data_IF_580466196336
#
_entry.id   IF_580466196336
#
_cell.length_a   1.000
_cell.length_b   1.000
_cell.length_c   1.000
_cell.angle_alpha   90.00
_cell.angle_beta   90.00
_cell.angle_gamma   90.00
#
_symmetry.space_group_name_H-M   'P 1'
#
loop_
_entity.id
_entity.type
_entity.pdbx_description
1 polymer ?
#
# COMPACT_ATOMS: atom_id res chain seq x y z
N UNK A 1 22.75 -5.14 42.78
CA UNK A 1 22.54 -5.37 40.50
C UNK A 1 22.39 -3.79 40.61
N UNK A 2 23.18 -2.94 39.56
CA UNK A 2 22.30 -2.08 39.44
C UNK A 2 20.96 -1.97 38.60
N UNK A 3 20.53 -0.90 38.22
CA UNK A 3 19.77 -0.42 37.38
C UNK A 3 19.73 -1.07 36.34
N UNK A 4 20.55 -0.95 35.18
CA UNK A 4 21.04 -1.38 33.93
C UNK A 4 20.73 -2.98 34.08
N UNK A 5 21.11 -3.59 35.47
CA UNK A 5 21.26 -5.05 35.06
C UNK A 5 19.69 -5.41 35.30
N UNK A 6 18.92 -4.34 36.28
CA UNK A 6 17.31 -5.31 36.30
C UNK A 6 16.90 -4.88 34.75
N UNK A 7 16.77 -3.66 34.05
CA UNK A 7 16.50 -3.50 32.79
C UNK A 7 17.33 -4.67 31.57
N UNK A 8 18.26 -4.91 31.59
CA UNK A 8 18.85 -6.33 31.10
C UNK A 8 18.04 -7.28 31.16
N UNK A 9 17.49 -7.99 32.86
CA UNK A 9 17.14 -8.83 32.92
C UNK A 9 15.74 -8.62 32.61
N UNK A 10 15.23 -7.90 32.87
CA UNK A 10 13.64 -7.76 32.39
C UNK A 10 13.07 -7.91 30.57
N UNK A 11 13.97 -7.35 29.68
CA UNK A 11 14.21 -7.44 28.37
C UNK A 11 14.35 -8.86 28.03
N UNK A 12 15.62 -9.97 28.70
CA UNK A 12 15.25 -11.18 28.65
C UNK A 12 14.72 -11.84 29.12
N UNK A 13 14.19 -11.82 29.47
CA UNK A 13 12.43 -12.38 30.80
C UNK A 13 11.69 -12.19 29.56
N UNK A 14 11.41 -11.35 29.03
CA UNK A 14 10.21 -10.30 28.07
C UNK A 14 10.48 -11.05 26.84
N UNK A 15 11.16 -11.03 26.12
CA UNK A 15 11.94 -11.79 25.00
C UNK A 15 11.66 -13.33 25.30
N UNK A 16 11.86 -13.84 25.78
CA UNK A 16 11.64 -15.51 26.18
C UNK A 16 10.36 -16.01 26.43
N UNK A 17 9.00 -15.08 27.10
CA UNK A 17 8.07 -14.45 27.09
C UNK A 17 7.21 -14.80 25.76
N UNK A 18 7.57 -13.48 25.20
CA UNK A 18 7.04 -13.49 23.81
C UNK A 18 7.56 -14.03 22.76
N UNK A 19 8.85 -15.22 22.68
CA UNK A 19 9.34 -16.23 22.12
C UNK A 19 8.26 -17.64 21.98
N UNK A 20 7.79 -17.51 23.27
CA UNK A 20 6.72 -18.78 23.81
C UNK A 20 5.52 -18.31 23.91
N UNK A 21 4.90 -17.47 23.64
CA UNK A 21 3.47 -16.36 23.77
C UNK A 21 3.59 -16.63 22.51
N UNK A 22 2.33 -16.92 21.21
CA UNK A 22 2.20 -17.38 19.82
C UNK A 22 1.42 -15.64 19.51
N UNK A 23 0.42 -15.63 20.40
CA UNK A 23 -0.80 -14.01 20.74
C UNK A 23 -0.40 -13.05 21.06
N UNK A 24 0.86 -13.08 21.46
CA UNK A 24 1.55 -11.31 22.20
C UNK A 24 2.17 -11.10 21.15
N UNK A 25 2.03 -9.79 20.76
CA UNK A 25 3.06 -8.88 19.77
C UNK A 25 3.77 -7.87 20.68
N UNK A 26 3.68 -7.69 22.08
CA UNK A 26 4.41 -6.87 22.70
C UNK A 26 4.73 -7.09 24.07
N UNK A 27 5.66 -7.13 25.13
CA UNK A 27 5.75 -7.14 26.64
C UNK A 27 6.11 -5.41 27.04
N UNK A 28 5.59 -4.94 27.93
CA UNK A 28 5.85 -3.49 28.56
C UNK A 28 7.46 -3.68 29.40
N UNK A 29 8.58 -3.49 29.22
CA UNK A 29 9.54 -3.21 29.67
C UNK A 29 9.54 -2.38 31.25
N UNK A 30 9.62 -3.35 32.58
CA UNK A 30 8.96 -2.48 33.76
C UNK A 30 10.10 -2.06 34.54
N UNK A 31 10.70 -1.17 35.68
CA UNK A 31 11.42 -0.73 36.61
C UNK A 31 10.34 -0.60 37.31
N UNK A 32 10.47 -1.62 38.80
CA UNK A 32 9.19 -1.71 39.22
C UNK A 32 7.85 -1.45 38.83
N UNK A 33 7.16 -0.05 39.32
CA UNK A 33 5.63 0.07 38.82
C UNK A 33 6.04 0.79 37.67
N UNK A 34 7.53 1.37 36.95
CA UNK A 34 7.49 2.21 35.95
C UNK A 34 7.27 1.41 34.87
N UNK A 35 7.20 1.63 33.38
CA UNK A 35 6.96 1.58 32.32
C UNK A 35 8.27 1.86 31.72
N UNK A 36 9.24 1.62 31.25
CA UNK A 36 9.78 2.04 30.58
C UNK A 36 10.51 1.89 28.74
N UNK A 37 9.95 0.94 28.70
CA UNK A 37 9.42 0.34 27.30
C UNK A 37 9.26 -0.38 26.65
N UNK A 38 8.90 -1.00 25.52
CA UNK A 38 8.22 -2.20 25.32
C UNK A 38 9.20 -3.16 24.10
N UNK A 39 9.29 -4.52 24.97
CA UNK A 39 9.67 -5.31 23.61
C UNK A 39 8.80 -6.01 22.46
N UNK A 40 9.02 -5.65 21.42
CA UNK A 40 7.90 -5.79 20.19
C UNK A 40 8.55 -7.15 19.60
N UNK A 41 7.48 -8.24 19.75
CA UNK A 41 7.82 -9.69 18.69
C UNK A 41 7.59 -8.99 17.47
N UNK A 42 8.75 -9.33 16.66
CA UNK A 42 8.60 -9.41 14.51
C UNK A 42 8.85 -10.57 13.87
N UNK A 43 7.64 -11.09 13.34
CA UNK A 43 8.16 -12.25 12.52
C UNK A 43 9.43 -12.20 11.83
N UNK A 44 10.57 -12.62 12.01
CA UNK A 44 11.61 -12.37 10.78
C UNK A 44 10.48 -13.26 9.46
N UNK A 45 11.09 -12.14 8.78
CA UNK A 45 10.24 -12.54 7.40
C UNK A 45 11.38 -13.65 6.18
N UNK A 46 12.45 -13.80 7.15
CA UNK A 46 14.03 -14.48 6.20
C UNK A 46 14.50 -13.80 6.24
N UNK A 47 15.77 -14.37 5.92
CA UNK A 47 16.96 -13.90 5.68
C UNK A 47 16.95 -13.23 4.78
N UNK A 48 17.90 -11.67 4.70
CA UNK A 48 17.65 -10.78 3.90
C UNK A 48 16.17 -9.93 3.64
N UNK A 49 15.20 -9.96 4.59
CA UNK A 49 14.02 -9.03 4.30
C UNK A 49 14.55 -7.67 5.12
N UNK A 50 13.84 -6.61 4.60
CA UNK A 50 14.31 -5.65 5.57
C UNK A 50 13.67 -5.16 6.40
N UNK A 51 13.93 -4.76 7.44
CA UNK A 51 13.42 -4.31 9.18
C UNK A 51 12.63 -3.22 8.95
N UNK A 52 11.13 -3.54 8.34
CA UNK A 52 10.33 -2.74 8.17
C UNK A 52 10.06 -1.53 8.95
N UNK A 53 10.31 -2.48 10.44
CA UNK A 53 9.93 -1.50 11.55
C UNK A 53 10.93 -0.73 12.17
N UNK A 54 12.01 -0.24 11.88
CA UNK A 54 13.33 0.31 12.26
C UNK A 54 13.04 1.86 12.06
N UNK A 55 12.89 3.07 12.82
CA UNK A 55 12.64 4.36 12.81
C UNK A 55 11.11 4.53 12.75
N UNK A 56 10.14 4.26 13.36
CA UNK A 56 9.11 4.28 13.85
C UNK A 56 8.67 5.05 15.46
N UNK A 57 7.82 6.31 15.23
CA UNK A 57 7.80 7.03 16.21
C UNK A 57 6.46 6.26 17.25
N UNK A 58 5.33 5.67 16.59
CA UNK A 58 5.09 4.98 17.81
C UNK A 58 5.14 3.16 17.85
N UNK A 59 5.38 2.71 18.68
CA UNK A 59 5.43 1.27 19.12
C UNK A 59 3.68 0.60 18.99
N UNK A 60 2.74 1.41 19.04
CA UNK A 60 1.58 0.59 18.46
C UNK A 60 1.23 0.64 17.12
N UNK A 61 1.66 1.54 16.57
CA UNK A 61 2.32 1.52 15.22
C UNK A 61 2.71 0.35 14.73
N UNK A 62 3.71 -0.54 15.10
CA UNK A 62 5.20 -1.05 14.59
C UNK A 62 4.07 -2.47 15.00
N UNK A 63 3.26 -2.78 16.49
CA UNK A 63 2.94 -4.06 16.55
C UNK A 63 1.48 -4.02 15.77
N UNK A 64 0.33 -3.02 15.45
CA UNK A 64 -0.48 -3.40 14.66
C UNK A 64 -0.07 -3.67 12.74
N UNK A 65 0.92 -3.35 12.36
CA UNK A 65 1.35 -3.13 11.08
C UNK A 65 1.86 -4.74 11.23
N UNK A 66 2.89 -5.36 12.00
CA UNK A 66 3.08 -6.71 11.90
C UNK A 66 2.10 -7.52 12.26
N UNK A 67 1.21 -7.25 13.01
CA UNK A 67 -0.18 -8.58 13.18
C UNK A 67 -0.70 -7.89 12.04
N UNK A 68 -0.99 -6.75 10.78
CA UNK A 68 -1.69 -7.00 10.09
C UNK A 68 -1.13 -7.72 8.83
N UNK A 69 0.20 -7.85 9.28
CA UNK A 69 1.06 -8.23 7.88
C UNK A 69 0.90 -10.32 8.37
N UNK A 70 0.29 -10.33 9.42
CA UNK A 70 -0.18 -11.95 10.15
C UNK A 70 -1.41 -12.12 9.99
N UNK A 71 -2.34 -11.21 8.99
CA UNK A 71 -3.75 -11.23 9.59
C UNK A 71 -4.78 -10.67 10.47
N UNK A 72 -4.19 -9.68 11.52
CA UNK A 72 -5.12 -9.59 12.41
C UNK A 72 -4.73 -8.03 12.66
N UNK A 73 -5.50 -7.22 13.02
CA UNK A 73 -5.65 -5.85 13.57
C UNK A 73 -5.61 -5.94 15.43
N UNK A 74 -4.48 -5.42 15.30
CA UNK A 74 -4.12 -5.23 16.80
C UNK A 74 -3.49 -4.23 17.16
N UNK A 75 -4.31 -3.47 18.33
CA UNK A 75 -4.09 -2.01 19.14
C UNK A 75 -4.32 -1.97 20.48
N UNK A 76 -3.75 -1.24 21.29
CA UNK A 76 -3.91 -1.02 22.70
C UNK A 76 -4.32 -2.59 23.29
N UNK A 77 -4.29 -4.28 23.27
CA UNK A 77 -4.73 -5.15 23.48
C UNK A 77 -5.87 -5.56 22.99
N UNK A 78 -6.26 -4.91 22.02
CA UNK A 78 -7.30 -5.55 21.30
C UNK A 78 -6.90 -6.07 19.92
N UNK A 79 -7.36 -7.33 19.83
CA UNK A 79 -7.17 -7.99 18.69
C UNK A 79 -8.46 -8.59 17.91
N UNK A 80 -8.21 -8.55 16.58
CA UNK A 80 -9.64 -8.79 15.53
C UNK A 80 -8.88 -9.57 13.98
N UNK A 81 -9.09 -10.94 14.18
CA UNK A 81 -8.67 -11.54 13.12
C UNK A 81 -9.08 -11.35 11.69
N UNK A 82 -8.35 -10.76 10.95
CA UNK A 82 -9.36 -10.42 9.35
C UNK A 82 -10.23 -11.81 8.88
N UNK A 83 -10.11 -12.81 9.35
CA UNK A 83 -10.79 -14.41 8.87
C UNK A 83 -10.11 -14.78 7.74
N UNK A 84 -9.87 -14.40 7.40
CA UNK A 84 -8.85 -14.85 6.04
C UNK A 84 -7.29 -15.11 6.01
N UNK A 85 -7.24 -16.22 5.11
CA UNK A 85 -5.94 -16.44 4.93
C UNK A 85 -5.02 -14.51 4.25
N UNK A 86 -3.73 -14.68 4.93
CA UNK A 86 -2.58 -13.86 4.47
C UNK A 86 -1.79 -14.05 2.84
N UNK A 87 -1.61 -13.93 1.96
CA UNK A 87 -0.78 -14.21 1.14
C UNK A 87 0.09 -12.57 0.58
N UNK A 88 0.49 -13.07 -0.60
CA UNK A 88 1.65 -11.14 -1.44
C UNK A 88 0.81 -11.37 -2.25
N UNK A 89 0.67 -10.15 -2.75
CA UNK A 89 0.44 -9.59 -4.15
C UNK A 89 0.54 -10.66 -5.60
N UNK A 90 1.98 -11.03 -5.44
CA UNK A 90 2.78 -11.59 -6.01
C UNK A 90 2.00 -13.15 -6.39
N UNK A 91 1.50 -13.44 -5.18
CA UNK A 91 0.34 -14.78 -5.26
C UNK A 91 -1.01 -14.34 -6.13
N UNK A 92 -1.62 -13.13 -6.07
CA UNK A 92 -2.64 -13.38 -6.53
C UNK A 92 -2.69 -12.40 -7.90
N UNK A 93 -2.14 -11.88 -8.50
CA UNK A 93 -1.54 -11.20 -9.56
C UNK A 93 -0.56 -11.02 -10.30
N UNK A 94 -0.36 -11.28 -11.51
CA UNK A 94 0.97 -11.54 -12.34
C UNK A 94 1.12 -10.17 -13.22
N UNK A 95 2.13 -9.95 -11.91
CA UNK A 95 2.92 -7.95 -12.71
C UNK A 95 3.88 -8.17 -13.92
N UNK A 96 3.11 -7.00 -14.39
CA UNK A 96 3.57 -7.00 -15.68
C UNK A 96 5.11 -6.88 -15.59
N UNK A 97 5.75 -6.20 -16.81
CA UNK A 97 7.22 -6.17 -16.95
C UNK A 97 7.89 -4.88 -16.66
N UNK A 98 9.21 -4.69 -16.34
CA UNK A 98 9.71 -3.11 -15.73
C UNK A 98 9.84 -2.56 -17.04
N UNK A 99 9.72 -1.15 -17.27
CA UNK A 99 9.17 -0.31 -17.91
C UNK A 99 10.44 -0.51 -19.13
N UNK A 100 11.51 -0.58 -18.54
CA UNK A 100 12.92 -0.98 -19.32
C UNK A 100 12.81 -2.02 -20.69
N UNK A 101 11.72 -2.58 -20.73
CA UNK A 101 10.90 -3.55 -21.14
C UNK A 101 9.63 -3.28 -21.88
N UNK A 102 9.01 -2.26 -21.72
CA UNK A 102 8.42 -1.59 -22.16
C UNK A 102 8.42 -0.63 -23.11
N UNK A 103 9.52 0.05 -22.98
CA UNK A 103 9.57 1.28 -23.72
C UNK A 103 10.71 2.60 -23.07
N UNK A 104 10.57 3.71 -23.98
CA UNK A 104 11.44 4.68 -23.23
C UNK A 104 10.75 6.07 -23.55
N UNK A 105 10.92 7.11 -23.29
CA UNK A 105 10.28 8.48 -23.71
C UNK A 105 11.30 9.02 -25.29
N UNK A 106 9.90 9.36 -25.69
CA UNK A 106 10.98 9.33 -26.88
C UNK A 106 12.39 10.70 -27.10
N UNK A 107 13.15 10.93 -27.70
CA UNK A 107 14.74 11.31 -27.23
C UNK A 107 15.65 10.96 -25.94
N UNK A 108 14.67 9.70 -25.51
CA UNK A 108 16.10 9.33 -24.66
C UNK A 108 17.48 8.88 -24.71
N UNK A 109 18.26 9.26 -24.03
CA UNK A 109 19.62 8.46 -24.49
C UNK A 109 20.16 7.78 -24.19
N UNK A 110 19.21 6.93 -23.71
CA UNK A 110 19.67 5.18 -23.67
C UNK A 110 18.07 4.64 -23.99
N UNK A 111 17.26 4.74 -25.18
CA UNK A 111 16.39 4.29 -25.39
C UNK A 111 16.13 2.65 -25.21
N UNK A 112 15.06 2.37 -24.49
CA UNK A 112 15.32 0.74 -24.30
C UNK A 112 13.75 0.37 -24.53
N UNK A 113 13.13 -0.79 -24.82
CA UNK A 113 11.71 -1.45 -24.87
C UNK A 113 11.52 -1.39 -26.28
N UNK A 114 10.34 -1.66 -26.19
CA UNK A 114 9.45 -2.07 -27.46
C UNK A 114 8.92 -0.78 -27.91
N UNK A 115 8.44 0.58 -27.06
CA UNK A 115 7.61 1.51 -27.25
C UNK A 115 8.32 2.82 -27.30
N UNK A 116 8.31 3.79 -28.20
CA UNK A 116 8.55 5.62 -28.09
C UNK A 116 7.27 5.31 -26.83
N UNK A 117 7.43 6.03 -26.15
CA UNK A 117 6.42 6.67 -24.92
C UNK A 117 6.05 7.79 -25.07
N UNK A 118 5.03 8.39 -25.47
CA UNK A 118 5.10 9.99 -25.47
C UNK A 118 3.50 10.12 -24.92
N UNK A 119 3.61 11.37 -24.09
CA UNK A 119 2.54 11.82 -22.89
C UNK A 119 1.27 11.94 -24.33
N UNK A 120 0.01 11.65 -23.25
CA UNK A 120 -1.54 12.10 -24.27
C UNK A 120 -1.63 13.43 -23.61
N UNK A 121 -1.96 14.23 -24.79
CA UNK A 121 -2.75 15.76 -24.91
C UNK A 121 -4.09 15.37 -24.45
N UNK A 122 -4.85 14.11 -24.26
CA UNK A 122 -6.03 14.05 -24.14
C UNK A 122 -6.81 12.85 -24.65
N UNK A 123 -7.71 12.50 -24.20
CA UNK A 123 -8.61 11.23 -24.06
C UNK A 123 -8.61 10.82 -25.60
N UNK A 124 -8.97 11.33 -26.53
CA UNK A 124 -9.34 11.30 -28.16
C UNK A 124 -7.71 11.03 -28.53
N UNK A 125 -6.80 11.51 -28.31
CA UNK A 125 -5.37 11.08 -27.98
C UNK A 125 -4.82 9.86 -28.22
N UNK A 126 -5.37 9.02 -27.01
CA UNK A 126 -5.34 7.54 -27.05
C UNK A 126 -6.10 6.32 -27.47
N UNK A 127 -7.33 7.22 -28.44
CA UNK A 127 -7.69 6.51 -28.93
C UNK A 127 -7.47 5.47 -30.17
N UNK A 128 -7.60 3.74 -30.27
CA UNK A 128 -6.52 2.86 -30.81
C UNK A 128 -5.55 3.23 -31.05
N UNK A 129 -4.64 3.60 -29.43
CA UNK A 129 -2.84 3.68 -29.29
C UNK A 129 -2.69 2.57 -28.58
N UNK A 130 -1.50 2.29 -28.51
CA UNK A 130 -1.31 1.26 -26.97
C UNK A 130 -0.97 2.44 -25.82
N UNK A 131 -2.17 2.00 -25.24
CA UNK A 131 -2.01 3.34 -23.91
C UNK A 131 -0.93 2.35 -22.89
N UNK A 132 -0.79 3.88 -22.23
CA UNK A 132 0.32 3.25 -21.06
C UNK A 132 -0.07 4.04 -20.01
N UNK A 133 0.39 3.49 -18.39
CA UNK A 133 0.40 4.53 -17.98
C UNK A 133 1.65 4.60 -16.94
N UNK A 134 2.33 6.10 -17.77
CA UNK A 134 4.04 5.91 -17.57
C UNK A 134 4.12 6.64 -16.26
N UNK A 135 3.50 7.61 -16.46
CA UNK A 135 4.03 8.86 -15.12
C UNK A 135 3.06 8.88 -13.72
N UNK A 136 3.60 9.21 -12.80
CA UNK A 136 3.16 9.40 -11.52
C UNK A 136 2.65 10.69 -11.63
N UNK A 137 1.54 11.33 -11.53
CA UNK A 137 0.95 12.77 -11.39
C UNK A 137 -0.06 12.76 -10.90
N UNK A 138 0.35 13.52 -9.23
CA UNK A 138 -1.09 13.18 -8.16
C UNK A 138 -2.05 14.20 -8.48
N UNK A 139 -2.18 15.61 -9.57
CA UNK A 139 -2.90 16.35 -10.06
C UNK A 139 -4.51 16.09 -10.46
N UNK A 140 -3.63 15.14 -11.11
CA UNK A 140 -5.17 13.80 -12.07
C UNK A 140 -5.17 12.54 -11.69
N UNK A 141 -4.32 11.93 -11.25
CA UNK A 141 -4.43 10.75 -10.15
C UNK A 141 -4.82 10.69 -8.61
N UNK A 142 -5.71 11.32 -8.84
CA UNK A 142 -6.86 12.07 -7.35
C UNK A 142 -7.87 11.32 -7.34
N UNK A 143 -8.42 9.86 -7.78
CA UNK A 143 -9.69 9.21 -7.88
C UNK A 143 -9.48 7.77 -8.54
N UNK A 144 -10.12 6.74 -8.03
CA UNK A 144 -10.01 5.03 -8.21
C UNK A 144 -9.68 5.19 -9.14
N UNK A 145 -10.64 5.90 -10.46
CA UNK A 145 -10.17 5.47 -11.70
C UNK A 145 -9.46 6.73 -12.68
N UNK A 146 -8.33 6.42 -13.45
CA UNK A 146 -7.52 6.72 -13.76
C UNK A 146 -7.63 6.43 -15.36
N UNK A 147 -6.79 7.87 -16.13
CA UNK A 147 -6.67 7.34 -17.22
C UNK A 147 -5.19 7.48 -18.11
N UNK A 148 -4.93 7.00 -19.18
CA UNK A 148 -3.61 6.47 -19.84
C UNK A 148 -2.81 8.24 -19.90
N UNK A 149 -1.88 7.92 -19.43
CA UNK A 149 -0.83 8.76 -19.27
C UNK A 149 -0.07 9.50 -20.63
N UNK A 150 0.47 8.42 -21.00
CA UNK A 150 0.75 8.26 -22.38
C UNK A 150 0.49 7.55 -23.27
N UNK A 151 0.79 7.26 -24.58
CA UNK A 151 0.97 6.37 -25.98
C UNK A 151 2.10 5.52 -25.99
N UNK A 152 2.21 4.71 -26.65
CA UNK A 152 3.24 3.73 -27.10
C UNK A 152 3.11 4.00 -28.52
N UNK A 153 3.83 4.42 -29.01
CA UNK A 153 4.62 4.29 -30.58
C UNK A 153 5.81 2.91 -30.68
N UNK A 154 5.19 2.10 -31.47
CA UNK A 154 5.71 0.65 -31.79
C UNK A 154 7.41 1.11 -32.32
N UNK A 155 8.41 0.67 -32.01
CA UNK A 155 9.44 0.97 -32.74
C UNK A 155 9.54 0.24 -34.70
N UNK A 156 10.34 1.00 -35.29
CA UNK A 156 10.44 0.00 -36.24
C UNK A 156 11.26 -0.79 -36.59
N UNK A 157 12.23 -1.16 -35.56
CA UNK A 157 13.26 -2.47 -35.38
C UNK A 157 12.50 -3.73 -34.68
N UNK A 158 11.45 -3.50 -33.96
CA UNK A 158 10.93 -4.14 -33.34
C UNK A 158 10.12 -5.26 -33.59
N UNK A 159 10.00 -6.35 -33.32
CA UNK A 159 9.22 -7.74 -34.19
C UNK A 159 7.93 -7.47 -33.75
N UNK A 160 6.43 -8.12 -34.50
CA UNK A 160 5.56 -8.16 -34.00
C UNK A 160 4.95 -8.65 -32.82
N UNK A 161 6.21 -9.97 -32.85
CA UNK A 161 5.81 -11.11 -31.87
C UNK A 161 6.82 -10.42 -30.50
N UNK A 162 7.27 -9.92 -30.30
CA UNK A 162 7.77 -8.68 -29.32
C UNK A 162 6.78 -7.98 -28.53
N UNK A 163 6.26 -7.29 -29.98
CA UNK A 163 4.91 -6.13 -29.25
C UNK A 163 4.06 -6.43 -29.30
N UNK A 164 3.36 -8.14 -29.02
CA UNK A 164 2.72 -8.62 -29.31
C UNK A 164 2.54 -9.25 -27.65
N UNK A 165 3.90 -9.62 -27.33
CA UNK A 165 4.10 -9.96 -25.70
C UNK A 165 3.95 -9.20 -24.83
N UNK A 166 4.55 -7.70 -24.85
CA UNK A 166 4.14 -6.48 -24.35
C UNK A 166 2.90 -6.26 -24.14
N UNK A 167 2.00 -6.08 -25.37
CA UNK A 167 0.57 -5.96 -24.80
C UNK A 167 -0.29 -7.06 -24.73
N UNK A 168 -0.17 -8.06 -24.33
CA UNK A 168 -0.67 -9.32 -23.78
C UNK A 168 -0.13 -8.80 -22.03
N UNK A 169 0.30 -8.22 -21.72
CA UNK A 169 1.20 -7.88 -20.23
C UNK A 169 -0.01 -6.30 -19.87
N UNK A 170 -0.97 -5.90 -20.99
CA UNK A 170 -1.73 -4.71 -20.71
C UNK A 170 -2.90 -5.09 -19.63
N UNK A 171 -3.10 -4.57 -18.37
CA UNK A 171 -4.01 -4.54 -17.47
C UNK A 171 -5.36 -3.33 -17.42
N UNK A 172 -5.99 -3.48 -16.62
CA UNK A 172 -6.80 -2.71 -16.07
C UNK A 172 -6.63 -1.96 -14.59
N UNK A 173 -5.95 -2.40 -14.01
CA UNK A 173 -5.27 -2.55 -12.83
C UNK A 173 -3.89 -2.54 -12.77
N UNK A 174 -3.68 -1.25 -11.88
CA UNK A 174 -1.95 -0.43 -11.51
C UNK A 174 -1.71 -0.10 -10.31
N UNK A 175 -0.77 -0.14 -9.98
CA UNK A 175 0.09 -0.89 -8.03
C UNK A 175 1.33 0.79 -8.73
N UNK A 176 1.17 1.30 -7.99
CA UNK A 176 2.45 2.72 -7.69
C UNK A 176 3.19 1.67 -6.95
N UNK A 177 4.69 1.96 -6.97
CA UNK A 177 5.76 0.90 -6.64
C UNK A 177 6.64 2.44 -5.84
N UNK A 178 6.20 3.56 -6.04
CA UNK A 178 6.97 4.42 -5.74
C UNK A 178 5.84 5.89 -5.51
N UNK A 179 5.62 5.54 -3.42
CA UNK A 179 5.06 6.47 -3.08
C UNK A 179 5.60 7.75 -2.61
N UNK A 180 4.77 8.82 -2.74
CA UNK A 180 4.92 10.66 -2.43
C UNK A 180 3.69 11.04 -1.31
N UNK A 181 4.52 10.19 -0.36
CA UNK A 181 2.68 10.42 0.47
C UNK A 181 2.41 11.54 0.48
N UNK A 182 3.42 12.97 0.63
CA UNK A 182 2.65 14.14 0.87
C UNK A 182 2.10 14.92 -0.33
N UNK A 183 2.38 14.22 -1.54
CA UNK A 183 1.37 14.61 -2.37
C UNK A 183 0.34 13.20 -3.29
N UNK A 184 0.94 12.19 -3.82
CA UNK A 184 0.01 11.33 -4.24
C UNK A 184 -1.29 10.84 -3.27
N UNK A 185 -2.08 10.54 -3.36
CA UNK A 185 -3.32 10.29 -2.70
C UNK A 185 -4.00 8.96 -3.26
N UNK A 186 -3.21 8.31 -4.12
CA UNK A 186 -3.48 6.94 -4.54
C UNK A 186 -2.72 5.70 -4.59
N UNK A 187 -2.53 4.75 -3.55
CA UNK A 187 -1.04 3.38 -4.44
C UNK A 187 -1.88 2.83 -5.81
N UNK A 188 -3.02 2.44 -5.87
CA UNK A 188 -3.60 1.78 -6.84
C UNK A 188 -4.56 2.51 -8.05
N UNK A 189 -4.21 2.01 -9.11
CA UNK A 189 -5.56 2.91 -10.25
C UNK A 189 -6.35 2.00 -11.04
N UNK A 190 -7.19 1.93 -11.62
CA UNK A 190 -8.24 1.49 -12.62
C UNK A 190 -8.39 2.21 -13.66
N UNK A 191 -8.25 1.49 -14.56
CA UNK A 191 -9.01 1.93 -15.99
C UNK A 191 -9.46 1.63 -16.37
N UNK A 192 -10.43 1.99 -17.83
CA UNK A 192 -11.41 2.20 -18.07
C UNK A 192 -10.93 0.61 -19.83
N UNK A 193 -10.01 0.68 -19.83
CA UNK A 193 -9.23 0.16 -20.97
C UNK A 193 -8.10 -0.43 -20.90
N UNK A 194 -7.52 -1.68 -21.14
CA UNK A 194 -6.73 -2.09 -20.33
C UNK A 194 -5.31 -1.39 -21.14
N UNK A 195 -4.53 -0.88 -20.21
CA UNK A 195 -3.17 0.19 -20.36
C UNK A 195 -1.68 -0.88 -20.23
N UNK A 196 -0.80 -0.46 -20.71
CA UNK A 196 0.54 -0.72 -20.19
C UNK A 196 1.02 -0.57 -19.21
N UNK A 197 1.57 -1.22 -18.40
CA UNK A 197 1.86 -0.81 -17.37
C UNK A 197 3.11 0.48 -17.56
N UNK A 198 4.36 0.93 -16.60
CA UNK A 198 5.34 1.96 -16.80
C UNK A 198 6.40 2.10 -15.62
N UNK A 199 7.04 3.30 -15.40
CA UNK A 199 7.82 3.55 -14.51
C UNK A 199 7.61 3.30 -12.65
N UNK A 200 6.12 4.39 -12.88
CA UNK A 200 5.85 4.45 -11.81
C UNK A 200 4.65 3.64 -12.01
N UNK A 201 3.44 3.11 -12.41
CA UNK A 201 2.34 2.45 -12.36
C UNK A 201 2.54 0.74 -12.94
N UNK A 202 3.01 -0.23 -12.14
CA UNK A 202 3.17 -1.22 -12.80
C UNK A 202 1.56 -2.22 -13.08
N UNK A 203 1.53 -3.08 -14.46
CA UNK A 203 0.55 -3.35 -14.65
C UNK A 203 0.40 -4.75 -13.71
N UNK A 204 -0.73 -4.76 -12.99
CA UNK A 204 -1.55 -6.00 -12.24
C UNK A 204 -2.66 -6.99 -12.84
N UNK A 205 -2.29 -8.16 -13.62
CA UNK A 205 -3.29 -8.77 -14.80
C UNK A 205 -3.94 -9.72 -13.84
N UNK A 206 -5.01 -10.02 -14.04
CA UNK A 206 -5.99 -11.00 -12.96
C UNK A 206 -6.79 -11.25 -14.04
N UNK A 207 -7.83 -12.30 -13.98
CA UNK A 207 -8.43 -13.10 -15.19
C UNK A 207 -9.69 -12.48 -14.62
N UNK A 208 -10.30 -12.56 -13.53
CA UNK A 208 -11.66 -11.74 -12.80
C UNK A 208 -11.28 -10.69 -12.10
N UNK A 209 -12.29 -9.68 -12.94
CA UNK A 209 -12.16 -8.45 -12.74
C UNK A 209 -12.85 -7.52 -11.70
N UNK A 210 -13.50 -8.11 -10.50
CA UNK A 210 -13.64 -8.30 -9.47
C UNK A 210 -12.77 -8.25 -8.19
N UNK A 211 -11.78 -9.03 -9.14
CA UNK A 211 -10.48 -9.25 -7.99
C UNK A 211 -9.68 -7.96 -8.06
N UNK A 212 -9.58 -7.57 -9.41
CA UNK A 212 -9.04 -6.06 -9.32
C UNK A 212 -9.71 -5.06 -8.38
N UNK A 213 -11.28 -5.14 -8.29
CA UNK A 213 -12.03 -4.25 -7.71
C UNK A 213 -11.34 -4.28 -6.65
N UNK A 214 -11.85 -5.27 -5.98
CA UNK A 214 -11.39 -6.21 -4.05
C UNK A 214 -9.92 -5.39 -3.91
N UNK A 215 -8.96 -5.75 -4.71
CA UNK A 215 -8.20 -5.23 -4.32
C UNK A 215 -7.24 -3.89 -4.78
N UNK A 216 -8.21 -2.90 -5.45
CA UNK A 216 -8.33 -1.56 -5.48
C UNK A 216 -8.65 -0.76 -4.37
N UNK A 217 -9.93 -1.29 -4.10
CA UNK A 217 -10.33 -0.81 -2.28
C UNK A 217 -9.17 -0.92 -1.39
N UNK A 218 -9.33 -2.04 -0.80
CA UNK A 218 -7.76 -2.62 -0.51
C UNK A 218 -6.54 -2.01 -0.38
N UNK A 219 -5.97 -1.53 -1.94
CA UNK A 219 -4.91 -1.04 -1.83
C UNK A 219 -4.49 0.10 -1.37
N UNK A 220 -5.92 1.13 -1.61
CA UNK A 220 -6.41 2.46 -1.74
C UNK A 220 -6.90 2.80 0.22
N UNK A 221 -7.08 1.86 1.10
CA UNK A 221 -7.49 1.84 2.16
C UNK A 221 -6.26 2.09 2.94
N UNK A 222 -6.59 2.61 4.53
CA UNK A 222 -5.98 2.71 5.66
C UNK A 222 -4.91 0.92 5.39
N UNK A 223 -5.77 0.08 5.50
CA UNK A 223 -4.82 -1.19 5.26
C UNK A 223 -3.93 -1.56 4.17
N UNK A 224 -3.78 -1.19 3.02
CA UNK A 224 -2.76 -1.95 1.88
C UNK A 224 -2.21 -0.02 2.34
N UNK A 225 -2.26 0.88 2.30
CA UNK A 225 -1.35 1.75 2.66
C UNK A 225 0.06 1.60 3.28
N UNK A 226 -0.86 1.49 4.82
CA UNK A 226 0.05 0.72 5.98
C UNK A 226 1.41 -0.62 5.71
N UNK A 227 0.24 -1.32 4.84
CA UNK A 227 1.42 -2.20 4.21
C UNK A 227 2.49 -2.14 3.29
N UNK A 228 2.03 -1.54 2.01
CA UNK A 228 2.81 -1.00 1.58
C UNK A 228 3.86 0.11 1.95
N UNK A 229 3.72 1.05 3.02
CA UNK A 229 4.61 1.86 3.09
C UNK A 229 5.68 1.24 4.20
N UNK A 230 5.32 -0.33 4.87
CA UNK A 230 5.78 -0.65 6.05
C UNK A 230 6.75 -1.42 4.81
N UNK A 231 6.78 -1.83 4.00
CA UNK A 231 7.95 -3.13 2.46
C UNK A 231 8.49 -1.72 1.88
N UNK A 232 8.36 -0.71 1.60
CA UNK A 232 9.19 0.37 0.75
C UNK A 232 10.63 0.80 1.80
N UNK A 233 11.23 1.43 0.64
CA UNK A 233 12.35 2.30 1.14
C UNK A 233 12.01 3.47 1.51
N UNK A 234 12.46 3.86 2.72
CA UNK A 234 12.34 5.19 3.42
C UNK A 234 13.13 6.36 3.71
N UNK A 235 13.96 6.28 2.52
CA UNK A 235 15.36 7.01 2.74
C UNK A 235 15.21 8.38 2.26
N UNK A 236 14.16 8.90 1.90
CA UNK A 236 13.69 10.09 1.59
C UNK A 236 12.35 10.67 2.49
N UNK A 237 12.13 11.47 2.85
CA UNK A 237 11.43 11.73 4.21
C UNK A 237 10.22 12.14 3.41
N UNK A 238 8.79 12.01 3.30
CA UNK A 238 7.71 11.61 2.82
C UNK A 238 7.63 10.93 1.14
N UNK A 239 8.36 10.13 0.97
CA UNK A 239 8.22 8.98 -0.01
C UNK A 239 8.61 7.55 0.54
N UNK A 240 8.51 6.41 -0.22
CA UNK A 240 8.22 5.46 -0.16
C UNK A 240 9.20 4.99 -1.58
N UNK A 241 9.38 4.19 -1.60
CA UNK A 241 10.38 3.44 -2.44
C UNK A 241 10.52 2.41 -2.82
N UNK A 242 9.47 0.91 -3.91
CA UNK A 242 9.58 -0.60 -3.74
C UNK A 242 10.11 -0.59 -5.09
N UNK A 243 10.66 -1.51 -5.00
CA UNK A 243 11.42 -2.54 -6.68
C UNK A 243 10.28 -3.54 -6.68
N UNK A 244 10.12 -3.81 -7.98
CA UNK A 244 9.21 -4.71 -8.42
C UNK A 244 8.81 -5.78 -7.39
N UNK A 245 10.20 -6.60 -7.51
CA UNK A 245 10.35 -7.93 -6.77
C UNK A 245 9.94 -7.29 -5.53
N UNK A 246 10.03 -6.71 -4.85
CA UNK A 246 9.60 -6.58 -3.25
C UNK A 246 7.92 -5.84 -3.32
N UNK A 247 7.65 -5.40 -4.77
CA UNK A 247 5.97 -5.13 -4.59
C UNK A 247 5.38 -6.52 -4.63
N UNK A 248 5.51 -7.78 -4.96
CA UNK A 248 5.32 -8.75 -5.75
C UNK A 248 4.84 -9.29 -3.88
N UNK A 249 5.95 -9.32 -3.02
CA UNK A 249 6.43 -9.53 -1.76
C UNK A 249 5.53 -8.72 -0.30
N UNK A 250 5.10 -7.56 -1.25
CA UNK A 250 4.04 -6.89 -0.30
C UNK A 250 2.59 -8.30 0.61
N UNK A 251 2.66 -8.12 1.29
CA UNK A 251 1.37 -9.05 2.42
C UNK A 251 0.17 -8.37 1.61
N UNK A 252 -1.02 -9.66 1.56
CA UNK A 252 -2.41 -8.82 1.31
C UNK A 252 -3.05 -9.75 1.51
N UNK A 253 -4.48 -9.62 2.00
CA UNK A 253 -5.47 -11.04 1.84
C UNK A 253 -5.79 -11.41 0.81
N UNK A 254 -5.81 -12.84 0.82
CA UNK A 254 -5.71 -13.61 -0.09
C UNK A 254 -7.49 -13.98 -0.65
N UNK A 255 -7.77 -12.73 -1.19
CA UNK A 255 -9.08 -12.52 -1.94
C UNK A 255 -9.49 -13.79 -2.84
N UNK A 256 -8.94 -14.86 -2.67
CA UNK A 256 -9.40 -16.12 -3.57
C UNK A 256 -10.18 -16.90 -2.83
N UNK A 257 -10.58 -15.98 -1.45
CA UNK A 257 -11.20 -16.80 -0.23
C UNK A 257 -12.73 -16.18 0.00
N UNK A 258 -12.79 -14.59 -0.57
CA UNK A 258 -14.08 -14.42 -0.42
C UNK A 258 -15.32 -15.19 -1.36
N UNK A 259 -16.26 -14.84 -1.10
CA UNK A 259 -17.35 -15.76 -1.92
C UNK A 259 -17.61 -14.24 -2.70
N UNK A 260 -18.39 -14.75 -3.76
CA UNK A 260 -18.61 -14.65 -5.01
C UNK A 260 -19.54 -13.14 -4.94
N UNK A 261 -20.71 -13.65 -3.45
CA UNK A 261 -20.93 -12.09 -2.99
C UNK A 261 -20.52 -11.15 -2.26
N UNK A 262 -19.74 -11.35 -2.03
CA UNK A 262 -18.94 -10.20 -1.38
C UNK A 262 -17.74 -9.66 -2.62
N UNK A 263 -17.23 -10.49 -3.48
CA UNK A 263 -16.59 -9.90 -5.11
C UNK A 263 -17.47 -8.82 -5.50
N UNK A 264 -18.77 -9.58 -5.45
CA UNK A 264 -19.87 -8.68 -6.06
C UNK A 264 -20.11 -7.09 -5.67
N UNK A 265 -19.87 -7.18 -4.29
CA UNK A 265 -20.11 -6.16 -3.50
C UNK A 265 -19.26 -5.16 -3.61
N UNK A 266 -17.61 -5.49 -3.46
CA UNK A 266 -16.81 -4.87 -3.82
C UNK A 266 -16.84 -4.28 -4.79
N UNK A 267 -16.98 -4.67 -6.05
CA UNK A 267 -17.42 -4.26 -7.28
C UNK A 267 -18.33 -3.39 -7.13
N UNK A 268 -19.37 -3.28 -6.74
CA UNK A 268 -20.56 -2.34 -6.18
C UNK A 268 -19.92 -0.94 -5.65
N UNK A 269 -19.50 -1.56 -4.61
CA UNK A 269 -18.32 -0.40 -3.78
C UNK A 269 -17.69 0.67 -4.31
N UNK A 270 -16.64 -0.27 -5.61
CA UNK A 270 -15.52 0.79 -5.91
C UNK A 270 -16.24 1.75 -7.05
N UNK A 271 -17.33 1.13 -7.63
CA UNK A 271 -18.14 1.93 -8.47
C UNK A 271 -18.64 3.17 -7.89
N UNK A 272 -19.33 2.74 -6.60
CA UNK A 272 -20.05 4.23 -6.23
C UNK A 272 -18.51 5.15 -5.45
N UNK A 273 -17.96 4.65 -5.48
CA UNK A 273 -16.73 5.78 -4.97
C UNK A 273 -15.55 5.86 -6.36
N UNK A 274 -15.68 5.46 -7.61
CA UNK A 274 -14.93 5.49 -8.62
C UNK A 274 -13.96 7.08 -8.87
N UNK A 275 -15.48 8.05 -8.63
CA UNK A 275 -15.07 9.30 -9.09
C UNK A 275 -14.88 10.15 -8.64
N UNK A 276 -15.04 9.61 -6.60
CA UNK A 276 -14.53 10.40 -5.03
C UNK A 276 -13.17 11.30 -5.45
N UNK A 277 -13.09 12.06 -5.39
CA UNK A 277 -11.50 12.87 -4.97
C UNK A 277 -10.62 12.50 -3.74
N UNK A 278 -9.49 11.97 -3.24
CA UNK A 278 -9.15 11.30 -2.51
C UNK A 278 -8.22 12.71 -1.72
N UNK A 279 -7.86 13.07 -0.91
CA UNK A 279 -6.39 14.03 -1.00
C UNK A 279 -4.94 13.12 -0.27
N UNK A 280 -3.71 13.92 -0.27
CA UNK A 280 -2.72 13.16 -0.19
C UNK A 280 -2.54 12.17 0.99
N UNK A 281 -1.72 11.19 0.59
CA UNK A 281 -1.72 9.86 1.44
C UNK A 281 -1.09 10.44 2.77
N UNK A 282 -0.54 11.38 3.27
CA UNK A 282 -0.41 11.80 4.69
C UNK A 282 -1.40 12.10 5.50
N UNK A 283 -2.49 13.28 4.97
CA UNK A 283 -3.28 13.73 5.35
C UNK A 283 -4.96 12.51 5.38
N UNK A 284 -4.43 10.97 5.40
CA UNK A 284 -5.55 10.34 5.57
C UNK A 284 -6.45 10.13 6.70
N UNK A 285 -5.74 10.94 7.54
CA UNK A 285 -7.11 10.64 8.89
C UNK A 285 -7.92 11.48 8.50
N UNK A 286 -7.88 12.68 8.23
CA UNK A 286 -9.17 13.54 7.47
C UNK A 286 -9.83 13.61 6.38
N UNK A 287 -9.01 12.34 5.59
CA UNK A 287 -9.68 11.99 4.40
C UNK A 287 -11.25 11.19 4.50
N UNK A 288 -12.03 11.48 4.30
CA UNK A 288 -13.68 10.88 4.12
C UNK A 288 -13.38 10.02 3.00
N UNK A 289 -13.27 9.69 2.04
CA UNK A 289 -13.27 8.99 0.84
C UNK A 289 -12.23 7.43 1.23
N UNK A 290 -11.43 8.45 2.46
CA UNK A 290 -10.24 6.88 2.61
C UNK A 290 -11.03 6.47 3.51
N UNK A 291 -11.67 7.20 4.71
CA UNK A 291 -12.77 6.37 5.65
C UNK A 291 -14.00 5.58 4.67
N UNK A 292 -14.28 5.72 3.84
CA UNK A 292 -15.01 5.33 3.05
C UNK A 292 -14.74 4.10 2.98
N UNK A 293 -13.66 3.44 1.86
CA UNK A 293 -13.14 2.77 1.50
C UNK A 293 -12.13 1.86 2.67
N UNK A 294 -11.68 2.13 4.02
CA UNK A 294 -12.02 1.21 5.21
C UNK A 294 -12.87 0.91 5.80
N UNK A 295 -14.16 1.28 5.68
CA UNK A 295 -15.34 0.75 5.78
C UNK A 295 -15.63 -0.29 4.79
N UNK A 296 -15.44 -0.13 3.56
CA UNK A 296 -15.85 -0.98 3.00
C UNK A 296 -15.01 -2.36 2.68
N UNK A 297 -13.41 -2.39 3.41
CA UNK A 297 -13.03 -3.27 3.50
C UNK A 297 -13.57 -4.14 4.79
N UNK A 298 -13.52 -3.33 5.84
CA UNK A 298 -14.58 -3.95 6.79
C UNK A 298 -15.20 -4.75 6.73
N UNK A 299 -16.59 -4.36 5.77
CA UNK A 299 -17.35 -4.59 5.22
C UNK A 299 -16.77 -5.82 4.18
N UNK A 300 -16.37 -5.75 3.72
CA UNK A 300 -16.05 -7.21 2.55
C UNK A 300 -15.56 -8.33 3.42
N UNK A 301 -14.26 -7.70 4.12
CA UNK A 301 -13.88 -8.97 5.30
C UNK A 301 -15.14 -9.30 5.90
N UNK A 302 -15.90 -8.52 6.58
CA UNK A 302 -16.89 -9.44 7.29
C UNK A 302 -16.49 -9.19 8.94
N UNK A 303 -15.70 -8.03 8.92
CA UNK A 303 -14.77 -7.93 10.29
C UNK A 303 -16.10 -6.61 11.33
N UNK A 304 -15.81 -6.64 12.51
CA UNK A 304 -16.77 -5.77 13.40
C UNK A 304 -16.67 -5.23 13.70
N UNK A 305 -17.84 -4.26 13.52
CA UNK A 305 -18.05 -2.74 13.58
C UNK A 305 -16.75 -1.95 14.89
N UNK A 306 -16.06 -2.02 15.77
CA UNK A 306 -14.50 -2.40 16.64
C UNK A 306 -13.52 -2.26 15.54
N UNK A 307 -13.37 -2.90 14.64
CA UNK A 307 -12.23 -2.26 13.37
C UNK A 307 -12.34 -1.31 13.10
N UNK A 308 -12.87 -0.22 12.92
CA UNK A 308 -13.24 1.05 13.00
C UNK A 308 -12.42 1.52 13.62
N UNK A 309 -12.58 1.68 14.74
CA UNK A 309 -11.80 2.37 15.16
C UNK A 309 -10.34 2.04 16.20
N UNK A 310 -10.32 0.87 15.53
CA UNK A 310 -8.45 0.18 15.36
C UNK A 310 -7.98 0.59 14.19
N UNK A 311 -8.50 0.87 13.27
CA UNK A 311 -8.36 1.33 11.69
C UNK A 311 -8.07 3.03 11.66
N UNK A 312 -8.81 3.36 11.99
CA UNK A 312 -8.93 5.02 12.45
C UNK A 312 -7.80 5.39 13.51
N UNK A 313 -7.13 4.20 14.35
CA UNK A 313 -6.39 5.04 15.12
C UNK A 313 -5.15 4.23 14.87
N UNK A 314 -4.81 3.72 14.12
CA UNK A 314 -3.50 2.95 13.31
C UNK A 314 -3.20 4.31 12.42
N UNK A 315 -4.54 4.43 11.42
CA UNK A 315 -4.46 5.59 10.13
C UNK A 315 -3.82 7.05 11.02
N UNK A 316 -3.99 7.42 12.18
CA UNK A 316 -3.73 8.80 12.58
C UNK A 316 -1.97 8.17 13.07
N UNK A 317 -1.71 7.39 13.77
CA UNK A 317 -0.54 7.39 14.19
C UNK A 317 0.18 7.27 13.15
N UNK A 318 0.30 6.17 11.93
CA UNK A 318 0.40 6.76 10.59
C UNK A 318 0.55 7.69 9.54
N UNK A 319 -0.07 8.79 9.74
CA UNK A 319 -0.12 10.03 9.14
C UNK A 319 0.38 11.20 10.29
N UNK A 320 1.32 10.71 11.27
CA UNK A 320 2.04 11.63 12.14
C UNK A 320 3.27 10.49 12.39
N UNK A 321 3.84 9.65 11.67
CA UNK A 321 4.81 9.62 11.31
C UNK A 321 6.13 10.20 10.59
N UNK A 322 7.06 10.91 10.66
CA UNK A 322 7.62 11.69 10.28
C UNK A 322 8.20 11.12 8.45
N UNK A 323 8.21 10.04 8.42
CA UNK A 323 8.49 9.24 6.75
C UNK A 323 7.14 9.74 6.41
N UNK A 324 6.30 9.75 6.83
CA UNK A 324 4.71 9.71 6.03
C UNK A 324 4.11 11.40 5.75
N UNK A 325 4.22 12.18 6.75
CA UNK A 325 3.75 13.42 6.35
C UNK A 325 5.06 14.18 5.79
N UNK A 326 6.11 14.27 6.03
CA UNK A 326 7.59 14.71 5.46
C UNK A 326 7.56 16.27 5.81
N UNK A 327 7.19 16.79 7.01
CA UNK A 327 6.94 17.87 7.18
C UNK A 327 6.18 19.23 6.62
N UNK A 328 5.04 18.32 5.59
CA UNK A 328 3.90 18.79 5.14
C UNK A 328 3.42 19.69 6.05
N UNK A 329 3.47 21.20 5.94
CA UNK A 329 2.46 21.62 7.09
C UNK A 329 1.08 21.43 7.02
N UNK A 330 0.55 20.95 5.95
CA UNK A 330 -1.22 21.74 5.70
C UNK A 330 -1.65 19.86 6.33
N UNK A 331 -1.08 18.85 6.18
CA UNK A 331 -0.65 17.05 7.41
C UNK A 331 -0.46 17.98 8.98
N UNK A 332 0.65 18.40 9.12
CA UNK A 332 0.86 18.63 10.40
C UNK A 332 -0.49 19.67 10.91
N UNK A 333 -0.78 20.74 10.51
CA UNK A 333 -1.64 21.61 11.18
C UNK A 333 -2.98 20.63 11.06
N UNK A 334 -3.54 19.74 10.30
CA UNK A 334 -4.95 18.64 10.66
C UNK A 334 -4.54 17.87 11.75
N UNK A 335 -3.47 17.08 11.70
CA UNK A 335 -2.78 16.48 13.09
C UNK A 335 -3.06 17.15 14.31
N UNK A 336 -2.54 18.34 14.45
CA UNK A 336 -2.66 19.30 15.28
C UNK A 336 -4.25 19.73 16.20
N UNK A 337 -5.24 19.46 14.79
CA UNK A 337 -6.36 19.95 15.13
C UNK A 337 -7.31 19.03 16.20
N UNK A 338 -6.97 17.35 15.79
CA UNK A 338 -7.40 16.17 16.23
C UNK A 338 -6.92 15.63 17.86
N UNK A 339 -5.66 16.48 17.65
CA UNK A 339 -5.03 15.95 19.36
C UNK A 339 -5.56 16.80 20.63
N UNK A 340 -6.22 18.03 19.66
CA UNK A 340 -6.87 19.21 20.94
C UNK A 340 -8.57 18.57 21.25
N UNK A 341 -9.05 17.29 20.43
CA UNK A 341 -9.95 17.20 20.52
C UNK A 341 -9.88 15.30 21.45
N UNK A 342 -8.79 14.84 21.90
CA UNK A 342 -8.55 13.63 22.07
C UNK A 342 -7.98 13.97 23.80
N UNK A 343 -7.94 15.28 24.37
CA UNK A 343 -7.71 15.56 25.60
C UNK A 343 -9.34 16.21 26.36
#
# INVERSE_FOLDING_TARGET
MGEAGEIAREILGSCEVLINSPQSYYLPIRLGECELGKVIKFHNQGLGRPWSVLGLNSPDLAVGITALQNGDLVFANQKISLGIPMGTIGDLFEIGPTHDRIGSPVNSTSPRGVFDVVPVQGEIDAIGADRCMWHANAQIQNKLISYATHKGIPKADVSNEELNAIRETASKLFYSKNMRWTSQKILSALTDQPNLGGRSWLSMQHEDIRMQHVFCIWANSTFGMLLHWSSGQRTQTGRSTTQVNAVKEICCPNFRHLSNEKLDKASRLLNSQRTQTLIPACQSHADDVRNKLDDAVIEILGLPEEAKTIVEKLRFLWCNEPSVHGNNNAALNLLSRNQSLSV
#
